data_IF_091883880740
#
_entry.id   IF_091883880740
#
_cell.length_a   1.000
_cell.length_b   1.000
_cell.length_c   1.000
_cell.angle_alpha   90.00
_cell.angle_beta   90.00
_cell.angle_gamma   90.00
#
_symmetry.space_group_name_H-M   'P 1'
#
loop_
_entity.id
_entity.type
_entity.pdbx_description
1 polymer ?
#
# COMPACT_ATOMS: atom_id res chain seq x y z
N UNK A 1 20.17 8.64 -8.95
CA UNK A 1 18.97 8.30 -9.09
C UNK A 1 18.51 7.33 -9.71
N UNK A 2 17.44 6.75 -9.08
CA UNK A 2 17.25 5.30 -9.27
C UNK A 2 17.36 4.98 -11.06
N UNK A 3 18.19 4.40 -11.67
CA UNK A 3 18.10 3.72 -13.23
C UNK A 3 16.67 3.47 -13.20
N UNK A 4 16.22 3.78 -14.14
CA UNK A 4 14.58 3.43 -14.82
C UNK A 4 14.98 2.38 -15.70
N UNK A 5 13.93 1.31 -15.92
CA UNK A 5 14.44 -0.22 -16.71
C UNK A 5 13.29 0.25 -17.64
N UNK A 6 13.43 0.00 -18.97
CA UNK A 6 12.26 -0.61 -20.02
C UNK A 6 12.44 -1.44 -20.46
N UNK A 7 11.25 -3.23 -20.25
CA UNK A 7 11.10 -4.22 -20.63
C UNK A 7 11.60 -4.63 -22.19
N UNK A 8 11.92 -5.14 -22.39
CA UNK A 8 11.88 -5.55 -23.81
C UNK A 8 10.55 -5.21 -24.57
N UNK A 9 9.25 -5.96 -23.98
CA UNK A 9 7.94 -6.09 -24.08
C UNK A 9 7.61 -4.66 -24.45
N UNK A 10 7.61 -3.49 -23.58
CA UNK A 10 7.35 -2.38 -23.70
C UNK A 10 8.24 -1.35 -24.94
N UNK A 11 9.32 -2.02 -24.69
CA UNK A 11 10.22 -1.25 -25.81
C UNK A 11 10.10 -1.82 -27.48
N UNK A 12 9.44 -2.93 -27.52
CA UNK A 12 8.58 -3.23 -28.75
C UNK A 12 7.50 -2.26 -29.21
N UNK A 13 6.70 -2.25 -28.35
CA UNK A 13 4.99 -1.49 -28.02
C UNK A 13 5.68 -0.32 -28.67
N UNK A 14 6.78 0.63 -28.18
CA UNK A 14 7.12 2.12 -28.00
C UNK A 14 8.15 2.44 -29.67
N UNK A 15 8.69 1.33 -30.38
CA UNK A 15 9.52 1.23 -31.16
C UNK A 15 8.41 1.02 -32.43
N UNK A 16 7.47 0.70 -32.10
CA UNK A 16 6.37 0.02 -33.33
C UNK A 16 7.34 -1.32 -33.76
N UNK A 17 8.51 -2.13 -33.38
CA UNK A 17 8.42 -2.95 -33.97
C UNK A 17 7.85 -4.56 -33.44
N UNK A 18 8.75 -5.54 -33.75
CA UNK A 18 7.84 -7.04 -33.30
C UNK A 18 8.94 -7.60 -32.64
N UNK A 19 8.34 -8.79 -31.90
CA UNK A 19 9.22 -9.04 -30.72
C UNK A 19 10.87 -9.71 -31.49
N UNK A 20 10.05 -10.31 -32.46
CA UNK A 20 11.03 -11.18 -33.48
C UNK A 20 12.75 -10.21 -34.48
N UNK A 21 11.91 -9.14 -34.38
CA UNK A 21 12.86 -8.07 -34.80
C UNK A 21 13.80 -7.65 -33.51
N UNK A 22 13.23 -7.22 -32.25
CA UNK A 22 14.15 -6.83 -31.50
C UNK A 22 15.02 -7.73 -31.03
N UNK A 23 14.99 -9.08 -30.77
CA UNK A 23 15.60 -10.46 -30.73
C UNK A 23 16.58 -10.27 -31.80
N UNK A 24 16.25 -9.91 -33.26
CA UNK A 24 17.33 -9.91 -34.39
C UNK A 24 18.16 -9.08 -33.91
N UNK A 25 18.18 -7.53 -33.65
CA UNK A 25 18.87 -6.29 -33.19
C UNK A 25 19.43 -6.56 -31.89
N UNK A 26 19.18 -7.09 -30.37
CA UNK A 26 19.85 -8.11 -29.77
C UNK A 26 21.03 -8.93 -29.99
N UNK A 27 20.53 -9.90 -31.17
CA UNK A 27 22.06 -10.66 -31.99
C UNK A 27 22.44 -9.97 -32.58
N UNK A 28 22.19 -8.52 -33.03
CA UNK A 28 23.46 -8.09 -34.09
C UNK A 28 24.60 -7.35 -32.72
N UNK A 29 23.81 -7.00 -31.79
CA UNK A 29 24.79 -6.26 -30.73
C UNK A 29 25.24 -7.27 -30.09
N UNK A 30 24.93 -8.45 -30.09
CA UNK A 30 25.88 -9.72 -29.00
C UNK A 30 26.71 -10.53 -29.69
N UNK A 31 26.26 -9.91 -31.64
CA UNK A 31 27.43 -10.58 -32.49
C UNK A 31 28.72 -10.01 -32.67
N UNK A 32 28.63 -8.35 -31.98
CA UNK A 32 30.00 -7.51 -32.05
C UNK A 32 29.89 -7.12 -31.19
N UNK A 33 30.75 -7.49 -30.37
CA UNK A 33 30.77 -6.45 -28.75
C UNK A 33 31.52 -5.07 -28.92
N UNK A 34 32.06 -4.60 -30.26
CA UNK A 34 32.87 -3.43 -30.37
C UNK A 34 31.88 -3.05 -32.13
N UNK A 35 30.55 -2.96 -32.16
CA UNK A 35 29.99 -1.96 -32.85
C UNK A 35 29.97 -1.05 -32.35
N UNK A 36 29.60 -0.09 -33.60
CA UNK A 36 29.54 1.13 -33.30
C UNK A 36 28.79 2.18 -32.70
N UNK A 37 27.77 0.84 -32.12
CA UNK A 37 26.61 1.57 -31.31
C UNK A 37 27.08 1.21 -29.96
N UNK A 38 27.80 0.72 -29.76
CA UNK A 38 28.29 0.08 -27.63
C UNK A 38 27.07 0.37 -26.83
N UNK A 39 26.43 -1.12 -27.54
CA UNK A 39 25.05 -1.17 -26.54
C UNK A 39 25.70 -2.52 -25.36
N UNK A 40 25.81 -1.95 -24.10
CA UNK A 40 26.74 -2.45 -23.38
C UNK A 40 26.32 -3.16 -21.76
N UNK A 41 26.35 -4.21 -21.65
CA UNK A 41 25.89 -4.67 -20.49
C UNK A 41 25.80 -4.55 -19.13
N UNK A 42 24.85 -4.41 -18.24
CA UNK A 42 24.64 -3.58 -17.44
C UNK A 42 24.68 -2.02 -17.16
N UNK A 43 25.10 -1.93 -18.18
CA UNK A 43 25.22 -0.30 -18.63
C UNK A 43 24.13 0.49 -19.05
N UNK A 44 23.55 -0.59 -20.20
CA UNK A 44 22.69 0.21 -20.87
C UNK A 44 21.22 -0.98 -21.34
N UNK A 45 21.69 -2.37 -20.54
CA UNK A 45 20.40 -3.05 -20.37
C UNK A 45 20.92 -4.06 -19.25
N UNK A 46 20.58 -5.22 -18.83
CA UNK A 46 20.36 -6.01 -18.01
C UNK A 46 19.77 -7.42 -18.36
N UNK A 47 20.31 -8.68 -18.21
CA UNK A 47 19.12 -9.77 -18.60
C UNK A 47 18.63 -9.96 -17.39
N UNK A 48 17.23 -10.48 -17.45
CA UNK A 48 16.64 -10.42 -15.94
C UNK A 48 16.22 -12.11 -15.65
N UNK A 49 16.20 -12.86 -16.79
CA UNK A 49 15.88 -14.44 -16.73
C UNK A 49 16.63 -15.45 -17.54
N UNK A 50 16.59 -16.54 -17.30
CA UNK A 50 17.66 -17.74 -17.86
C UNK A 50 17.27 -17.59 -19.76
N UNK A 51 16.11 -16.99 -19.89
CA UNK A 51 15.39 -17.24 -20.95
C UNK A 51 16.22 -15.72 -22.03
N UNK A 52 17.06 -15.24 -21.57
CA UNK A 52 17.72 -13.86 -22.14
C UNK A 52 17.01 -12.81 -22.22
N UNK A 53 15.77 -12.83 -21.68
CA UNK A 53 14.95 -11.33 -21.61
C UNK A 53 16.28 -10.30 -20.86
N UNK A 54 15.65 -9.51 -21.72
CA UNK A 54 16.20 -7.54 -21.47
C UNK A 54 15.36 -6.68 -20.41
N UNK A 55 15.88 -5.86 -20.19
CA UNK A 55 15.73 -4.57 -19.38
C UNK A 55 16.59 -3.65 -19.80
N UNK A 56 16.42 -2.33 -20.45
CA UNK A 56 17.37 -1.32 -20.98
C UNK A 56 17.29 -0.10 -20.48
N UNK A 57 18.18 0.00 -19.85
CA UNK A 57 18.08 1.68 -19.49
C UNK A 57 17.91 2.86 -20.49
N UNK A 58 17.27 4.25 -20.22
CA UNK A 58 17.32 5.53 -21.24
C UNK A 58 18.16 5.10 -22.79
N UNK A 59 19.47 5.10 -21.69
CA UNK A 59 20.88 5.33 -22.33
C UNK A 59 20.64 4.10 -23.97
N UNK A 60 19.84 2.34 -23.03
CA UNK A 60 20.26 1.64 -24.39
C UNK A 60 18.84 1.45 -25.11
N UNK A 61 17.64 2.23 -24.22
CA UNK A 61 16.67 2.19 -25.24
C UNK A 61 16.98 2.93 -26.48
N UNK A 62 17.60 4.47 -25.98
CA UNK A 62 18.37 5.23 -27.51
C UNK A 62 19.16 4.23 -28.06
N UNK A 63 19.95 3.89 -27.62
CA UNK A 63 20.81 3.06 -28.60
C UNK A 63 20.26 2.13 -29.81
N UNK A 64 19.16 1.52 -29.21
CA UNK A 64 18.17 0.80 -30.08
C UNK A 64 17.54 1.24 -31.04
N UNK A 65 16.79 2.33 -30.30
CA UNK A 65 16.20 4.01 -31.30
C UNK A 65 17.05 3.92 -32.26
N UNK A 66 18.35 4.34 -32.14
CA UNK A 66 19.09 5.12 -33.56
C UNK A 66 19.50 3.50 -33.97
N UNK A 67 19.76 2.88 -34.39
CA UNK A 67 20.08 1.75 -34.79
C UNK A 67 18.92 1.67 -35.61
N UNK A 68 17.54 1.18 -35.20
CA UNK A 68 16.62 1.27 -36.27
C UNK A 68 16.46 2.33 -37.07
N UNK A 69 16.44 3.32 -36.66
CA UNK A 69 16.31 4.89 -37.70
C UNK A 69 17.32 4.90 -38.78
N UNK A 70 18.56 4.66 -38.17
CA UNK A 70 20.13 3.92 -39.24
C UNK A 70 19.43 2.74 -40.23
N UNK A 71 18.93 1.83 -39.78
CA UNK A 71 18.88 1.00 -40.91
C UNK A 71 17.88 0.74 -41.29
N UNK A 72 16.49 1.59 -40.93
CA UNK A 72 15.05 1.68 -41.68
C UNK A 72 14.35 2.85 -41.38
N UNK A 73 15.25 3.95 -41.68
CA UNK A 73 14.38 5.29 -42.12
C UNK A 73 12.83 5.50 -41.18
N UNK A 74 12.49 4.90 -40.34
CA UNK A 74 11.20 5.08 -39.42
C UNK A 74 11.81 6.22 -38.39
N UNK A 75 10.76 7.52 -38.50
CA UNK A 75 10.75 8.21 -37.07
C UNK A 75 10.17 7.69 -35.82
N UNK A 76 10.64 7.15 -34.91
CA UNK A 76 9.76 6.84 -33.37
C UNK A 76 10.31 7.87 -32.37
N UNK A 77 10.85 8.50 -32.63
CA UNK A 77 11.70 9.57 -31.43
C UNK A 77 10.25 10.15 -30.61
N UNK A 78 9.58 10.79 -31.12
CA UNK A 78 8.51 11.37 -29.92
C UNK A 78 7.84 10.36 -29.17
N UNK A 79 7.67 9.13 -29.75
CA UNK A 79 7.25 7.88 -29.30
C UNK A 79 8.15 7.56 -27.93
N UNK A 80 9.50 7.51 -27.89
CA UNK A 80 10.59 6.91 -27.11
C UNK A 80 10.52 8.00 -25.95
N UNK A 81 10.74 9.40 -26.26
CA UNK A 81 10.34 10.08 -25.49
C UNK A 81 9.39 10.47 -24.52
N UNK A 82 8.37 10.35 -25.50
CA UNK A 82 6.92 10.19 -24.59
C UNK A 82 7.08 9.21 -23.45
N UNK A 83 7.26 7.80 -24.07
CA UNK A 83 7.25 6.49 -23.02
C UNK A 83 7.69 7.04 -21.81
N UNK A 84 9.41 7.67 -21.87
CA UNK A 84 9.98 7.59 -21.03
C UNK A 84 9.82 8.55 -20.03
N UNK A 85 8.93 9.80 -20.61
CA UNK A 85 8.13 10.66 -19.72
C UNK A 85 7.07 9.96 -18.78
N UNK A 86 6.27 9.49 -19.57
CA UNK A 86 5.07 8.48 -19.41
C UNK A 86 5.55 7.67 -17.98
N UNK A 87 6.35 7.19 -18.21
CA UNK A 87 7.47 6.13 -17.18
C UNK A 87 7.47 6.31 -15.95
N UNK A 88 8.73 7.93 -16.37
CA UNK A 88 9.07 8.49 -15.07
C UNK A 88 7.61 9.07 -14.70
N UNK A 89 6.86 9.44 -15.15
CA UNK A 89 5.69 10.19 -14.30
C UNK A 89 5.04 9.52 -13.97
N UNK A 90 4.64 8.15 -14.34
CA UNK A 90 4.22 6.92 -13.38
C UNK A 90 4.65 6.49 -12.06
N UNK A 91 5.89 6.21 -12.21
CA UNK A 91 7.00 6.06 -10.80
C UNK A 91 6.91 7.37 -10.05
N UNK A 92 6.92 8.27 -10.54
CA UNK A 92 6.97 9.50 -9.59
C UNK A 92 5.32 9.42 -8.76
N UNK A 93 4.18 9.29 -9.62
CA UNK A 93 2.54 9.61 -9.24
C UNK A 93 2.90 8.22 -8.23
N UNK A 94 3.59 7.07 -8.13
CA UNK A 94 3.44 5.44 -7.25
C UNK A 94 4.23 6.13 -5.80
N UNK A 95 5.33 6.97 -6.37
CA UNK A 95 6.17 7.84 -4.73
C UNK A 95 4.89 8.44 -4.20
N UNK A 96 4.25 9.13 -5.09
CA UNK A 96 3.36 9.89 -4.11
C UNK A 96 1.95 9.08 -3.81
N UNK A 97 1.62 8.20 -4.12
CA UNK A 97 0.39 7.63 -3.47
C UNK A 97 0.64 6.95 -2.47
N UNK A 98 2.91 6.42 -2.61
CA UNK A 98 2.72 5.50 -1.24
C UNK A 98 3.15 7.28 -0.05
N UNK A 99 3.35 8.35 -0.40
CA UNK A 99 3.73 9.43 0.93
C UNK A 99 1.86 9.46 1.27
N UNK A 100 0.78 9.44 0.18
CA UNK A 100 -0.41 9.81 0.73
C UNK A 100 -1.11 8.94 1.90
N UNK A 101 -0.49 7.01 1.46
CA UNK A 101 -0.71 6.29 2.37
C UNK A 101 -0.24 6.49 3.63
N UNK A 102 0.78 6.78 4.07
CA UNK A 102 1.91 6.76 4.89
C UNK A 102 1.84 8.11 5.79
N UNK A 103 0.40 9.47 4.89
CA UNK A 103 0.63 10.52 5.64
C UNK A 103 -0.38 10.77 5.66
N UNK A 104 -1.57 9.94 5.70
CA UNK A 104 -2.61 10.22 6.26
C UNK A 104 -3.46 9.93 7.70
N UNK A 105 -2.74 9.44 8.93
CA UNK A 105 -3.06 9.10 10.25
C UNK A 105 -4.19 10.22 10.18
N UNK A 106 -4.76 11.25 10.16
CA UNK A 106 -5.63 12.49 10.38
C UNK A 106 -6.74 12.35 9.03
N UNK A 107 -6.60 11.66 8.50
CA UNK A 107 -8.13 11.31 7.78
C UNK A 107 -9.43 11.53 8.49
N UNK A 108 -10.14 11.95 8.02
CA UNK A 108 -12.01 11.64 8.58
C UNK A 108 -12.93 12.57 7.83
N UNK A 109 -13.58 12.21 7.84
CA UNK A 109 -15.07 13.14 7.10
C UNK A 109 -15.55 13.93 8.07
N UNK A 110 -16.35 15.06 7.54
CA UNK A 110 -16.83 15.94 8.13
C UNK A 110 -17.83 17.26 7.12
N UNK A 111 -18.57 17.37 7.58
CA UNK A 111 -19.77 17.60 6.09
C UNK A 111 -19.50 17.16 5.00
N UNK A 112 -19.69 16.02 4.93
CA UNK A 112 -19.86 15.26 3.53
C UNK A 112 -18.18 15.48 2.90
N UNK A 113 -17.40 16.15 3.12
CA UNK A 113 -16.13 16.53 2.71
C UNK A 113 -14.78 15.33 3.52
N UNK A 114 -14.16 15.20 2.85
CA UNK A 114 -12.61 13.96 3.71
C UNK A 114 -11.51 15.15 3.56
N UNK A 115 -11.10 15.37 4.99
CA UNK A 115 -10.47 16.40 5.69
C UNK A 115 -8.60 15.39 6.17
N UNK A 116 -7.73 16.37 5.53
CA UNK A 116 -6.64 15.94 5.87
C UNK A 116 -5.84 16.78 6.71
N UNK A 117 -4.99 16.72 8.21
CA UNK A 117 -4.61 17.77 8.86
C UNK A 117 -3.13 18.37 8.07
N UNK A 118 -3.08 19.85 8.69
CA UNK A 118 -2.07 20.69 8.24
C UNK A 118 -0.49 19.74 8.30
N UNK A 119 -0.30 18.81 9.18
CA UNK A 119 0.71 17.96 9.49
C UNK A 119 1.40 16.88 8.39
N UNK A 120 -0.10 15.96 8.15
CA UNK A 120 0.20 15.36 7.50
C UNK A 120 -0.07 15.97 5.80
N UNK A 121 -0.67 16.86 5.51
CA UNK A 121 -0.47 17.50 4.20
C UNK A 121 0.72 18.17 4.45
N UNK A 122 1.59 18.45 5.22
CA UNK A 122 3.12 19.05 4.95
C UNK A 122 3.75 18.16 4.84
N UNK A 123 4.07 16.67 5.22
CA UNK A 123 4.31 15.93 4.79
C UNK A 123 4.17 14.69 3.10
N UNK A 124 2.41 14.84 3.53
CA UNK A 124 2.32 14.37 1.72
C UNK A 124 2.94 15.44 0.88
N UNK A 125 3.11 16.66 0.84
CA UNK A 125 3.72 17.57 -0.03
C UNK A 125 5.19 17.56 0.20
N UNK A 126 6.45 16.64 1.47
CA UNK A 126 6.95 16.92 1.55
C UNK A 126 7.77 18.57 1.37
N UNK A 127 7.26 18.96 2.59
CA UNK A 127 7.89 20.64 2.48
C UNK A 127 7.73 20.69 4.22
N UNK A 128 7.64 21.86 4.67
CA UNK A 128 7.32 22.76 5.94
C UNK A 128 6.11 23.33 6.23
N UNK A 129 5.72 23.76 7.70
CA UNK A 129 4.78 24.14 7.94
C UNK A 129 4.45 26.01 7.53
N UNK A 130 6.19 26.31 7.03
CA UNK A 130 6.60 27.79 6.61
C UNK A 130 6.01 28.07 5.00
N UNK A 131 6.12 26.82 4.36
CA UNK A 131 6.25 26.85 2.73
C UNK A 131 4.69 26.04 2.51
N UNK A 132 4.26 25.57 3.06
CA UNK A 132 2.98 24.93 3.47
C UNK A 132 1.50 26.72 3.76
N UNK A 133 2.15 27.19 4.12
CA UNK A 133 1.61 29.06 4.79
C UNK A 133 1.97 29.71 3.43
N UNK A 134 2.75 30.07 3.02
CA UNK A 134 2.97 30.59 1.74
C UNK A 134 2.33 30.23 0.74
N UNK A 135 2.54 28.72 0.45
CA UNK A 135 1.50 28.20 -0.47
C UNK A 135 -0.13 28.00 -0.58
N UNK A 136 -0.62 28.78 0.99
CA UNK A 136 -2.51 28.51 0.95
C UNK A 136 -2.64 30.10 0.73
N UNK A 137 -1.29 31.17 1.44
CA UNK A 137 -2.07 32.38 1.22
C UNK A 137 -1.73 32.79 -0.50
N UNK A 138 -0.45 31.92 -1.20
CA UNK A 138 -0.89 32.49 -2.49
C UNK A 138 -2.33 31.38 -3.57
N UNK A 139 -2.38 30.69 -2.52
CA UNK A 139 -3.95 29.75 -3.36
C UNK A 139 -5.05 30.79 -2.95
N UNK A 140 -4.81 31.67 -1.88
CA UNK A 140 -5.93 32.15 -1.74
C UNK A 140 -6.04 33.53 -2.35
N UNK A 141 -4.87 34.04 -3.36
CA UNK A 141 -4.96 35.25 -4.20
C UNK A 141 -5.08 34.73 -5.75
N UNK A 142 -5.11 33.26 -5.97
CA UNK A 142 -4.83 32.66 -7.83
C UNK A 142 -6.27 32.19 -7.96
N UNK A 143 -7.06 32.17 -8.84
CA UNK A 143 -8.51 31.52 -9.68
C UNK A 143 -7.57 29.86 -10.09
N UNK A 144 -8.00 28.64 -9.60
CA UNK A 144 -9.55 28.64 -8.66
C UNK A 144 -9.08 28.88 -7.20
N UNK A 145 -9.75 30.01 -6.45
CA UNK A 145 -9.24 30.39 -5.01
C UNK A 145 -9.25 29.08 -4.04
N UNK A 146 -8.57 29.08 -2.89
CA UNK A 146 -8.94 28.07 -1.57
C UNK A 146 -10.17 29.02 -0.80
N UNK A 147 -10.68 28.60 -0.10
CA UNK A 147 -11.66 29.10 0.16
C UNK A 147 -12.04 28.84 1.59
N UNK A 148 -12.11 29.07 2.90
CA UNK A 148 -12.02 28.63 4.28
C UNK A 148 -13.11 28.20 4.59
N UNK A 149 -13.64 27.22 5.40
CA UNK A 149 -14.81 26.17 5.08
C UNK A 149 -15.13 25.64 4.39
N UNK A 150 -14.57 25.14 2.65
CA UNK A 150 -14.58 24.78 2.31
C UNK A 150 -13.05 23.54 1.47
N UNK A 151 -12.09 24.45 1.43
CA UNK A 151 -10.64 24.01 0.83
C UNK A 151 -9.96 24.03 2.12
N UNK A 152 -10.04 24.86 3.03
CA UNK A 152 -9.70 24.71 4.59
C UNK A 152 -10.15 24.99 5.82
N UNK A 153 -9.74 24.30 7.10
CA UNK A 153 -10.56 24.65 8.07
C UNK A 153 -10.06 24.65 9.60
N UNK A 154 -10.10 25.15 10.14
CA UNK A 154 -9.44 25.09 12.09
C UNK A 154 -10.30 24.26 12.46
N UNK A 155 -10.34 23.06 12.76
CA UNK A 155 -10.96 22.36 13.34
C UNK A 155 -10.59 21.75 14.74
N UNK A 156 -10.93 23.18 15.96
CA UNK A 156 -9.83 23.18 17.30
C UNK A 156 -9.98 21.92 18.14
N UNK A 157 -11.22 21.01 17.78
CA UNK A 157 -11.63 19.86 18.37
C UNK A 157 -10.38 18.44 18.28
N UNK A 158 -9.73 18.80 16.57
CA UNK A 158 -8.82 17.67 16.26
C UNK A 158 -7.60 18.63 16.32
N UNK A 159 -7.71 19.45 16.68
CA UNK A 159 -6.18 20.23 16.93
C UNK A 159 -5.41 21.03 16.33
N UNK A 160 -6.07 21.45 15.14
CA UNK A 160 -5.55 22.81 14.59
C UNK A 160 -6.45 22.72 13.10
N UNK A 161 -5.57 22.81 11.82
CA UNK A 161 -5.91 23.75 10.39
C UNK A 161 -5.77 22.57 9.65
N UNK A 162 -6.86 21.81 9.11
CA UNK A 162 -6.79 20.75 8.09
C UNK A 162 -7.38 21.59 6.98
N UNK A 163 -7.03 20.89 5.76
CA UNK A 163 -7.51 20.81 4.25
C UNK A 163 -8.53 19.47 3.78
N UNK A 164 -8.93 20.71 3.37
CA UNK A 164 -10.38 18.97 2.35
C UNK A 164 -9.42 18.49 0.72
N UNK A 165 -9.95 17.46 0.38
CA UNK A 165 -8.91 16.91 -0.74
C UNK A 165 -9.04 18.05 -1.50
N UNK A 166 -9.78 19.10 -2.14
CA UNK A 166 -10.10 19.79 -3.06
C UNK A 166 -8.91 20.92 -2.63
N UNK A 167 -8.95 21.49 -1.47
CA UNK A 167 -7.69 22.44 -1.20
C UNK A 167 -6.29 21.96 -1.02
N UNK A 168 -5.83 20.56 -1.31
CA UNK A 168 -4.85 19.91 -0.91
C UNK A 168 -5.05 19.73 -2.75
N UNK A 169 -5.71 19.87 -3.80
CA UNK A 169 -5.64 19.93 -5.01
C UNK A 169 -5.49 21.31 -5.43
N UNK A 170 -6.14 22.25 -4.87
CA UNK A 170 -5.50 24.04 -5.39
C UNK A 170 -4.14 24.38 -4.65
N UNK A 171 -3.49 23.61 -3.49
CA UNK A 171 -2.51 23.90 -2.82
C UNK A 171 -2.09 23.12 -3.92
N UNK A 172 -1.59 22.15 -4.54
CA UNK A 172 -0.67 21.75 -5.57
C UNK A 172 -0.70 22.41 -6.84
N UNK A 173 -1.27 23.01 -7.05
CA UNK A 173 -1.46 24.34 -8.01
C UNK A 173 -0.63 25.25 -8.10
N UNK A 174 -0.80 25.75 -6.64
CA UNK A 174 -0.15 26.77 -6.28
C UNK A 174 1.79 26.33 -5.82
N UNK A 175 2.34 25.25 -5.43
CA UNK A 175 3.31 24.71 -5.34
C UNK A 175 4.03 24.00 -7.04
N UNK A 176 3.14 23.96 -7.86
CA UNK A 176 3.19 23.41 -9.43
C UNK A 176 3.90 25.12 -10.47
N UNK A 177 3.83 26.37 -9.24
CA UNK A 177 3.54 27.68 -10.35
C UNK A 177 4.88 28.45 -9.60
N UNK A 178 5.03 28.10 -8.08
CA UNK A 178 5.87 29.10 -7.36
C UNK A 178 7.25 28.27 -7.03
N UNK A 179 7.41 27.10 -7.17
CA UNK A 179 8.30 26.25 -6.78
C UNK A 179 9.50 26.66 -7.74
N UNK A 180 10.91 27.02 -7.52
CA UNK A 180 12.07 26.98 -8.39
C UNK A 180 12.74 25.58 -8.92
N UNK A 181 12.43 24.48 -7.98
CA UNK A 181 12.61 23.25 -9.17
C UNK A 181 11.64 22.38 -9.78
N UNK A 182 11.96 22.21 -11.01
CA UNK A 182 11.17 21.54 -11.95
C UNK A 182 10.68 19.90 -11.65
N UNK A 183 11.54 19.23 -11.04
CA UNK A 183 11.15 18.24 -10.34
C UNK A 183 9.79 18.51 -9.23
N UNK A 184 10.39 19.04 -8.01
CA UNK A 184 9.21 19.53 -7.44
C UNK A 184 8.07 19.87 -7.73
N UNK A 185 7.66 20.97 -8.89
CA UNK A 185 6.89 21.62 -9.30
C UNK A 185 6.02 20.22 -9.87
N UNK A 186 6.69 19.46 -10.59
CA UNK A 186 5.82 18.00 -11.12
C UNK A 186 5.26 17.14 -10.11
N UNK A 187 6.54 16.86 -9.06
CA UNK A 187 5.53 16.02 -7.86
C UNK A 187 4.59 16.52 -7.26
N UNK A 188 4.63 17.97 -6.75
CA UNK A 188 3.18 18.91 -6.01
C UNK A 188 2.21 18.75 -6.86
N UNK A 189 2.33 19.09 -8.89
CA UNK A 189 1.08 18.59 -9.15
C UNK A 189 1.18 17.19 -9.05
N UNK A 190 1.55 16.13 -9.51
CA UNK A 190 1.46 14.79 -9.30
C UNK A 190 0.42 14.90 -7.55
N UNK A 191 0.48 15.25 -6.71
CA UNK A 191 -0.30 15.20 -5.38
C UNK A 191 -1.36 15.46 -5.53
N UNK A 192 -1.88 16.83 -5.89
CA UNK A 192 -3.38 17.47 -6.59
C UNK A 192 -4.05 16.36 -7.28
N UNK A 193 -3.15 15.84 -8.15
CA UNK A 193 -4.00 14.74 -9.24
C UNK A 193 -4.02 13.25 -8.53
N UNK A 194 -3.58 12.80 -7.53
CA UNK A 194 -3.39 11.69 -6.98
C UNK A 194 -3.73 11.31 -5.46
N UNK A 195 -3.88 12.64 -4.60
CA UNK A 195 -4.61 12.85 -3.64
C UNK A 195 -5.88 12.01 -3.46
N UNK A 196 -7.14 12.44 -4.27
CA UNK A 196 -8.18 11.84 -4.29
C UNK A 196 -8.55 10.41 -4.62
N UNK A 197 -7.94 9.83 -5.89
CA UNK A 197 -8.08 8.33 -5.83
C UNK A 197 -7.29 7.03 -4.87
N UNK A 198 -6.41 8.26 -4.45
CA UNK A 198 -5.45 7.52 -3.54
C UNK A 198 -6.05 7.03 -2.31
N UNK A 199 -7.22 8.36 -1.89
CA UNK A 199 -7.94 8.45 -0.39
C UNK A 199 -8.83 7.70 -0.79
N UNK A 200 -10.26 7.68 -1.76
CA UNK A 200 -11.18 6.83 -1.93
C UNK A 200 -10.62 5.21 -2.12
N UNK A 201 -9.59 4.75 -2.32
CA UNK A 201 -8.97 3.54 -2.31
C UNK A 201 -8.73 3.12 -0.93
N UNK A 202 -8.08 4.01 -0.15
CA UNK A 202 -7.94 3.71 1.50
C UNK A 202 -9.37 3.82 2.29
N UNK A 203 -9.99 4.50 1.60
CA UNK A 203 -11.69 4.68 2.56
C UNK A 203 -11.92 3.64 2.15
N UNK A 204 -12.19 3.17 0.82
CA UNK A 204 -13.25 1.43 0.45
C UNK A 204 -12.21 0.52 1.24
N UNK A 205 -10.75 0.74 1.38
CA UNK A 205 -9.83 -0.60 1.76
C UNK A 205 -10.35 -0.57 3.90
N UNK A 206 -10.65 0.45 4.39
CA UNK A 206 -11.23 1.15 6.03
C UNK A 206 -12.52 0.23 5.75
N UNK A 207 -13.72 0.79 5.19
CA UNK A 207 -14.85 0.26 4.93
C UNK A 207 -15.05 -0.91 4.60
N UNK A 208 -14.31 -1.61 4.11
CA UNK A 208 -14.28 -3.11 3.77
C UNK A 208 -13.41 -4.28 4.55
N UNK A 209 -12.46 -3.32 5.60
CA UNK A 209 -12.26 -4.42 6.76
C UNK A 209 -12.81 -5.06 7.24
N UNK A 210 -14.33 -5.00 7.63
CA UNK A 210 -15.27 -6.26 8.55
C UNK A 210 -15.17 -7.13 7.48
N UNK A 211 -15.69 -6.96 6.36
CA UNK A 211 -15.64 -8.22 5.40
C UNK A 211 -14.46 -8.99 5.75
N UNK A 212 -13.35 -8.20 5.28
CA UNK A 212 -12.16 -8.98 5.05
C UNK A 212 -12.09 -9.82 6.63
N UNK A 213 -12.53 -9.68 7.23
CA UNK A 213 -12.27 -10.18 8.81
C UNK A 213 -12.82 -11.04 8.80
N UNK A 214 -14.61 -10.98 8.40
CA UNK A 214 -15.30 -12.19 8.73
C UNK A 214 -15.31 -13.03 7.66
N UNK A 215 -14.51 -12.95 5.84
CA UNK A 215 -14.11 -14.10 5.44
C UNK A 215 -12.85 -14.41 5.75
N UNK A 216 -11.98 -13.98 7.08
CA UNK A 216 -10.74 -14.63 7.51
C UNK A 216 -11.55 -15.47 8.32
N UNK A 217 -12.40 -15.32 9.09
CA UNK A 217 -12.82 -16.69 10.38
C UNK A 217 -13.48 -17.41 9.46
N UNK A 218 -14.12 -17.43 8.53
CA UNK A 218 -14.91 -18.49 7.59
C UNK A 218 -13.77 -19.26 6.67
N UNK A 219 -12.85 -18.62 6.06
CA UNK A 219 -11.37 -19.28 6.17
C UNK A 219 -11.10 -20.34 7.11
N UNK A 220 -10.63 -19.25 7.99
CA UNK A 220 -10.01 -20.04 9.48
C UNK A 220 -10.56 -21.89 9.93
N UNK A 221 -12.61 -21.40 9.58
CA UNK A 221 -13.11 -22.48 10.23
C UNK A 221 -12.89 -23.34 8.98
N UNK A 222 -12.93 -22.84 7.92
CA UNK A 222 -13.05 -24.32 6.56
C UNK A 222 -11.45 -24.93 6.73
N UNK A 223 -10.19 -24.02 7.05
CA UNK A 223 -8.94 -24.72 7.36
C UNK A 223 -9.32 -25.66 8.23
N UNK A 224 -9.78 -25.63 9.27
CA UNK A 224 -9.81 -25.70 10.60
C UNK A 224 -11.01 -27.58 10.56
N UNK A 225 -11.92 -27.57 9.20
CA UNK A 225 -12.45 -28.46 8.82
C UNK A 225 -14.18 -28.40 9.67
N UNK A 226 -14.33 -27.50 10.21
CA UNK A 226 -15.55 -27.02 11.40
C UNK A 226 -15.33 -28.16 12.38
N UNK A 227 -13.86 -27.93 12.72
CA UNK A 227 -13.38 -28.87 13.92
C UNK A 227 -12.94 -28.02 15.21
N UNK A 228 -13.17 -27.99 16.26
CA UNK A 228 -12.66 -27.28 17.56
C UNK A 228 -11.50 -27.98 17.80
N UNK A 229 -10.51 -26.77 17.65
CA UNK A 229 -8.59 -27.17 17.21
C UNK A 229 -8.65 -27.45 18.67
N UNK A 230 -9.06 -27.02 20.14
CA UNK A 230 -8.68 -27.93 21.35
C UNK A 230 -9.10 -28.91 21.67
N UNK A 231 -9.80 -28.85 21.39
CA UNK A 231 -10.69 -30.66 22.02
C UNK A 231 -11.04 -31.45 20.67
N UNK A 232 -10.53 -30.87 19.75
CA UNK A 232 -10.67 -32.12 18.32
C UNK A 232 -12.32 -32.48 17.80
N UNK A 233 -13.71 -32.00 18.63
CA UNK A 233 -14.71 -32.37 18.58
C UNK A 233 -15.29 -31.38 17.25
N UNK A 234 -16.16 -32.09 16.63
CA UNK A 234 -17.14 -31.75 15.44
C UNK A 234 -18.31 -31.83 15.49
N UNK A 235 -19.49 -30.44 15.74
CA UNK A 235 -20.59 -30.17 15.71
C UNK A 235 -21.55 -31.56 14.78
N UNK A 236 -22.19 -32.04 15.22
CA UNK A 236 -23.49 -33.15 14.71
C UNK A 236 -24.42 -33.02 14.56
N UNK A 237 -25.21 -34.24 14.52
CA UNK A 237 -26.64 -33.76 14.99
C UNK A 237 -26.72 -34.72 15.94
N UNK A 238 -26.07 -35.02 17.35
CA UNK A 238 -26.15 -35.74 18.56
C UNK A 238 -25.45 -35.01 19.24
N UNK A 239 -24.73 -33.87 19.13
CA UNK A 239 -23.96 -32.97 19.82
C UNK A 239 -23.44 -31.41 19.12
N UNK A 240 -24.36 -30.61 19.43
CA UNK A 240 -24.88 -29.49 18.78
C UNK A 240 -24.42 -28.28 19.74
N UNK A 241 -23.21 -27.92 18.90
CA UNK A 241 -22.79 -26.50 19.64
C UNK A 241 -22.13 -25.50 18.45
N UNK A 242 -21.95 -24.22 18.83
CA UNK A 242 -21.27 -23.64 18.44
C UNK A 242 -19.64 -23.25 18.04
N UNK A 243 -19.32 -23.01 16.75
CA UNK A 243 -17.73 -23.04 16.45
C UNK A 243 -17.53 -21.57 16.64
N UNK A 244 -16.49 -20.93 17.12
CA UNK A 244 -16.06 -19.54 17.08
C UNK A 244 -14.89 -19.54 16.30
N UNK A 245 -14.34 -18.37 15.33
CA UNK A 245 -12.68 -18.36 15.01
C UNK A 245 -12.08 -16.98 16.00
N UNK A 246 -11.69 -17.61 17.09
CA UNK A 246 -10.85 -16.95 18.43
C UNK A 246 -9.46 -16.53 16.97
N UNK A 247 -9.55 -14.71 17.86
CA UNK A 247 -8.28 -14.21 17.51
C UNK A 247 -6.79 -14.22 18.35
N UNK A 248 -5.63 -14.80 17.85
CA UNK A 248 -4.77 -15.11 18.66
C UNK A 248 -4.21 -14.10 19.19
N UNK A 249 -4.13 -12.73 18.76
CA UNK A 249 -3.84 -11.13 18.69
C UNK A 249 -5.01 -10.73 18.76
N UNK A 250 -5.33 -10.18 19.39
CA UNK A 250 -7.08 -9.17 19.78
C UNK A 250 -7.01 -8.21 18.78
N UNK A 251 -8.17 -8.35 17.67
CA UNK A 251 -8.21 -7.67 16.44
C UNK A 251 -7.95 -5.68 16.40
N UNK A 252 -8.41 -5.73 17.80
CA UNK A 252 -8.67 -4.23 18.46
C UNK A 252 -7.28 -3.61 18.59
N UNK A 253 -6.20 -4.87 18.75
CA UNK A 253 -4.96 -3.90 19.26
C UNK A 253 -3.86 -4.32 18.06
N UNK A 254 -4.63 -4.91 17.60
CA UNK A 254 -3.45 -5.77 16.35
C UNK A 254 -4.23 -5.85 14.56
N UNK A 255 -4.72 -4.99 14.32
CA UNK A 255 -5.41 -4.63 12.76
C UNK A 255 -5.03 -4.83 11.84
N UNK A 256 -3.62 -4.62 11.75
CA UNK A 256 -2.95 -5.10 10.50
C UNK A 256 -3.03 -6.86 10.34
N UNK A 257 -3.16 -7.41 11.60
CA UNK A 257 -3.75 -8.80 11.08
C UNK A 257 -4.29 -9.32 11.93
N UNK A 258 -5.70 -8.24 11.87
CA UNK A 258 -7.14 -9.05 12.02
C UNK A 258 -7.79 -9.76 11.11
N UNK A 259 -7.42 -9.65 9.54
CA UNK A 259 -7.82 -10.29 8.56
C UNK A 259 -7.11 -11.59 8.12
N UNK A 260 -6.00 -11.79 8.97
CA UNK A 260 -4.93 -12.93 8.56
C UNK A 260 -5.61 -14.45 9.46
N UNK A 261 -5.65 -15.45 8.27
CA UNK A 261 -6.28 -16.69 9.05
C UNK A 261 -5.26 -17.22 10.01
N UNK A 262 -3.62 -17.14 9.83
CA UNK A 262 -2.76 -17.92 10.69
C UNK A 262 -2.98 -16.88 12.23
N UNK A 263 -3.67 -16.12 12.24
CA UNK A 263 -3.92 -15.18 13.50
C UNK A 263 -5.49 -15.74 13.69
N UNK A 264 -5.88 -16.75 13.70
CA UNK A 264 -7.02 -17.38 14.30
C UNK A 264 -6.99 -18.95 14.40
N UNK A 265 -7.75 -19.34 15.07
CA UNK A 265 -8.16 -20.93 15.67
C UNK A 265 -9.30 -20.81 15.57
N UNK A 266 -10.24 -21.61 15.41
CA UNK A 266 -11.48 -22.48 15.41
C UNK A 266 -11.66 -23.09 16.78
N UNK A 267 -13.06 -22.78 17.90
CA UNK A 267 -12.59 -23.06 18.95
C UNK A 267 -14.07 -23.34 19.17
N UNK A 268 -14.82 -24.45 20.05
CA UNK A 268 -16.12 -24.09 20.80
C UNK A 268 -16.36 -23.00 21.42
N UNK A 269 -17.62 -21.99 21.44
CA UNK A 269 -18.07 -21.04 21.53
C UNK A 269 -17.70 -20.56 23.11
N UNK A 270 -18.46 -21.70 23.71
CA UNK A 270 -18.01 -22.37 24.99
C UNK A 270 -16.32 -22.08 25.93
N UNK A 271 -15.43 -22.31 24.90
CA UNK A 271 -14.12 -22.16 24.91
C UNK A 271 -13.70 -21.20 25.04
N UNK A 272 -14.00 -20.09 23.76
CA UNK A 272 -13.51 -18.96 23.80
C UNK A 272 -14.39 -18.15 24.34
N UNK A 273 -15.45 -18.23 24.98
CA UNK A 273 -16.04 -17.19 26.26
C UNK A 273 -15.25 -17.95 27.63
N UNK A 274 -14.34 -18.92 27.83
CA UNK A 274 -13.55 -19.32 29.13
C UNK A 274 -12.73 -18.54 29.03
N UNK A 275 -11.95 -18.91 27.62
CA UNK A 275 -10.66 -18.11 27.57
C UNK A 275 -11.15 -16.66 27.87
N UNK A 276 -12.06 -15.83 27.25
CA UNK A 276 -11.70 -14.57 27.80
C UNK A 276 -12.75 -13.90 29.12
N UNK A 277 -13.73 -15.04 29.28
CA UNK A 277 -14.29 -14.53 31.15
C UNK A 277 -13.55 -14.68 31.94
N UNK A 278 -12.90 -16.19 31.96
CA UNK A 278 -12.24 -16.89 33.21
C UNK A 278 -10.97 -16.99 33.04
N UNK A 279 -10.33 -16.43 32.37
CA UNK A 279 -9.26 -17.01 32.17
C UNK A 279 -8.51 -15.04 31.82
N UNK A 280 -8.99 -14.35 30.93
CA UNK A 280 -8.64 -12.76 30.33
C UNK A 280 -9.34 -11.94 31.57
N UNK A 281 -10.11 -12.37 32.21
CA UNK A 281 -10.64 -11.58 33.15
C UNK A 281 -11.54 -10.57 32.60
N UNK A 282 -11.80 -10.60 31.55
CA UNK A 282 -12.95 -9.88 30.81
C UNK A 282 -12.77 -9.89 28.99
N UNK A 283 -13.56 -9.67 28.42
CA UNK A 283 -13.32 -9.15 26.85
C UNK A 283 -12.55 -7.88 26.64
N UNK A 284 -12.65 -7.09 27.65
CA UNK A 284 -11.74 -5.53 27.49
C UNK A 284 -9.94 -5.74 27.30
N UNK A 285 -9.56 -6.59 27.96
CA UNK A 285 -8.41 -7.27 27.95
C UNK A 285 -7.93 -7.69 26.45
N UNK A 286 -6.50 -6.54 26.38
CA UNK A 286 -5.88 -7.14 25.20
C UNK A 286 -5.42 -8.65 25.03
N UNK A 287 -5.73 -9.51 24.26
CA UNK A 287 -4.91 -11.13 24.13
C UNK A 287 -4.39 -10.87 23.15
N UNK A 288 -3.41 -11.92 23.50
CA UNK A 288 -2.28 -11.76 22.64
C UNK A 288 -1.81 -13.26 22.20
N UNK A 289 -0.89 -14.40 21.45
CA UNK A 289 -1.27 -15.90 21.29
C UNK A 289 -0.33 -16.89 22.64
N UNK A 290 0.52 -15.89 23.30
CA UNK A 290 1.28 -16.32 24.68
C UNK A 290 -0.18 -16.34 25.60
N UNK A 291 -0.91 -15.66 25.71
CA UNK A 291 -2.61 -15.83 26.49
C UNK A 291 -3.07 -17.12 26.15
N UNK A 292 -3.50 -17.39 24.90
CA UNK A 292 -4.31 -18.23 24.43
C UNK A 292 -2.85 -19.86 25.03
N UNK A 293 -1.60 -19.71 24.77
CA UNK A 293 -1.07 -20.50 25.15
C UNK A 293 -0.70 -20.90 26.73
N UNK A 294 -1.08 -19.97 27.28
CA UNK A 294 -0.47 -19.99 28.76
C UNK A 294 -2.23 -20.73 29.22
N UNK A 295 -3.88 -20.28 28.45
CA UNK A 295 -5.01 -20.91 28.97
C UNK A 295 -4.81 -22.18 28.32
N UNK A 296 -4.33 -22.61 27.39
CA UNK A 296 -4.52 -24.38 26.99
C UNK A 296 -3.91 -25.09 27.50
N UNK A 297 -2.57 -24.76 28.21
CA UNK A 297 -1.70 -25.26 28.99
C UNK A 297 -2.06 -25.63 30.32
N UNK A 298 -3.03 -24.88 30.80
CA UNK A 298 -3.50 -24.40 31.74
C UNK A 298 -4.59 -25.94 32.43
N UNK A 299 -5.61 -25.00 31.12
CA UNK A 299 -7.41 -25.60 31.35
C UNK A 299 -7.23 -27.12 30.73
N UNK A 300 -6.30 -27.72 29.79
CA UNK A 300 -6.23 -28.58 28.57
C UNK A 300 -5.25 -29.27 28.69
N UNK A 301 -4.14 -29.54 29.76
CA UNK A 301 -2.88 -30.08 29.44
C UNK A 301 -2.53 -31.01 28.94
N UNK A 302 -3.72 -32.34 28.31
CA UNK A 302 -3.58 -32.94 28.12
C UNK A 302 -3.41 -33.12 26.16
N UNK A 303 -3.64 -31.81 25.50
CA UNK A 303 -3.99 -31.30 24.28
C UNK A 303 -2.60 -30.46 23.63
N UNK A 304 -1.32 -30.80 23.70
CA UNK A 304 -0.22 -30.29 23.86
C UNK A 304 0.20 -30.52 22.07
N UNK A 305 -0.13 -31.19 21.84
CA UNK A 305 -0.52 -30.66 19.79
C UNK A 305 -1.04 -29.68 19.36
N UNK A 306 -1.75 -28.79 20.08
CA UNK A 306 -2.36 -27.36 20.25
C UNK A 306 -1.20 -26.63 20.47
N UNK A 307 -0.23 -26.64 21.72
CA UNK A 307 0.44 -25.99 22.09
C UNK A 307 1.52 -25.99 20.91
N UNK A 308 1.73 -26.91 20.22
CA UNK A 308 2.85 -27.29 19.47
C UNK A 308 2.44 -26.07 18.29
N UNK A 309 1.30 -26.31 17.61
CA UNK A 309 0.66 -25.81 16.96
C UNK A 309 0.61 -23.97 17.06
N UNK A 310 0.18 -23.21 18.59
CA UNK A 310 0.03 -22.20 18.43
C UNK A 310 1.35 -21.54 18.56
N UNK A 311 2.73 -22.52 19.07
CA UNK A 311 3.74 -21.94 18.84
C UNK A 311 4.39 -21.63 17.62
N UNK A 312 3.72 -22.53 16.98
CA UNK A 312 4.42 -22.24 15.14
C UNK A 312 3.55 -21.07 14.56
N UNK A 313 2.65 -21.06 14.77
CA UNK A 313 1.64 -19.95 14.63
C UNK A 313 2.47 -18.64 14.92
N UNK A 314 2.84 -18.45 16.03
CA UNK A 314 3.56 -17.21 16.70
C UNK A 314 4.96 -16.92 15.88
N UNK A 315 5.36 -17.92 15.60
CA UNK A 315 7.27 -18.15 14.54
C UNK A 315 6.29 -17.31 13.36
N UNK A 316 5.26 -17.64 12.52
CA UNK A 316 4.73 -17.25 11.40
C UNK A 316 4.27 -16.17 11.28
N UNK A 317 3.87 -15.38 12.33
CA UNK A 317 3.01 -14.25 12.92
C UNK A 317 4.31 -13.62 12.99
N UNK A 318 5.25 -13.77 13.69
CA UNK A 318 6.59 -13.01 13.75
C UNK A 318 6.29 -12.19 14.97
N UNK A 319 7.25 -11.28 14.97
CA UNK A 319 6.94 -10.39 16.10
C UNK A 319 6.18 -9.10 16.13
N UNK A 320 5.27 -9.49 17.06
CA UNK A 320 3.85 -8.51 16.60
C UNK A 320 4.09 -7.25 17.73
N UNK A 321 3.81 -6.26 17.19
CA UNK A 321 4.03 -4.94 18.46
C UNK A 321 2.37 -4.08 18.25
N UNK A 322 2.29 -3.94 19.35
CA UNK A 322 0.78 -3.64 20.05
C UNK A 322 0.53 -1.74 19.20
N UNK A 323 -0.44 -1.97 18.61
CA UNK A 323 -1.12 -0.97 17.76
C UNK A 323 -1.07 0.37 18.96
N UNK A 324 0.36 1.25 18.78
CA UNK A 324 -0.49 2.66 19.25
C UNK A 324 -0.70 3.53 19.01
N UNK A 325 -2.12 4.03 19.74
CA UNK A 325 -3.26 5.16 19.14
C UNK A 325 -3.00 6.36 19.39
N UNK A 326 -1.04 6.74 19.17
CA UNK A 326 -0.98 8.34 19.21
C UNK A 326 -0.77 8.37 18.01
N UNK A 327 -0.31 7.29 17.11
CA UNK A 327 -0.16 7.66 15.68
C UNK A 327 -0.90 6.52 14.98
N UNK A 328 -2.20 6.15 14.55
CA UNK A 328 -2.46 5.31 13.97
C UNK A 328 -2.21 5.19 12.40
N UNK A 329 -1.69 4.14 11.97
CA UNK A 329 -1.49 4.33 10.17
C UNK A 329 -2.94 4.64 9.45
N UNK A 330 -3.01 4.79 8.22
CA UNK A 330 -4.14 5.34 8.21
C UNK A 330 -5.56 4.25 7.91
N UNK A 331 -4.96 3.45 7.06
CA UNK A 331 -5.27 2.03 6.74
C UNK A 331 -5.84 1.64 8.22
N UNK A 332 -5.98 1.63 9.57
CA UNK A 332 -6.45 1.18 11.15
C UNK A 332 -7.50 1.94 11.63
N UNK A 333 -7.68 3.22 10.36
CA UNK A 333 -8.79 3.60 11.28
C UNK A 333 -10.24 3.32 11.17
N UNK A 334 -10.72 3.91 12.65
CA UNK A 334 -12.19 3.06 12.45
C UNK A 334 -13.06 3.57 11.42
N UNK A 335 -14.04 2.66 11.15
CA UNK A 335 -14.92 3.55 10.41
C UNK A 335 -15.49 4.46 10.27
N UNK A 336 -15.84 4.83 11.51
CA UNK A 336 -16.17 6.08 11.91
C UNK A 336 -15.69 7.45 11.63
N UNK A 337 -14.39 7.00 11.33
CA UNK A 337 -13.99 8.49 11.05
C UNK A 337 -13.82 8.76 9.86
N UNK A 338 -14.19 7.82 8.60
CA UNK A 338 -14.50 8.18 7.07
C UNK A 338 -15.91 7.70 6.38
N UNK A 339 -16.92 7.29 7.50
CA UNK A 339 -18.19 7.49 7.30
C UNK A 339 -19.40 8.64 7.48
#
# INVERSE_FOLDING_TARGET
MPKTYISGNDLIKVLKTTPQELIKIEQFFDSDPNDEWELQKEIDYRIINSQGAREYTESGAYTIARYIEATKKLNFWDSLKEWFFHTRAKIRKSFVRKKILENSSSLMRRRDLYWISQADTVAIFGTNIQTLRRMSEHAQRREPSIIEGQHFENFVDEGGLYYSLEGIYRLSLSFSTELTSRNRRDECKDVGTEVKPQVDDIIKFILERGKRITKAKEDAKKRDHKTCQVTGEKPNRYNKFDLAAHHLYSANSYPHIADSVENLITVKSEIHDQFHRDFMGGTHNCCTIDNFIDFVQQYYPENNNVIIWLRSQKLRLGNQESFSNSKPHVLYLPASRVQ
#
